data_IF_273182573847
#
_entry.id   IF_273182573847
#
_cell.length_a   1.000
_cell.length_b   1.000
_cell.length_c   1.000
_cell.angle_alpha   90.00
_cell.angle_beta   90.00
_cell.angle_gamma   90.00
#
_symmetry.space_group_name_H-M   'P 1'
#
loop_
_entity.id
_entity.type
_entity.pdbx_description
1 polymer ?
#
# COMPACT_ATOMS: atom_id res chain seq x y z
N UNK A 1 -6.55 -0.29 17.48
CA UNK A 1 -5.01 -1.17 16.52
C UNK A 1 -5.50 -0.50 15.56
N UNK A 2 -4.94 0.98 15.42
CA UNK A 2 -5.44 1.71 14.42
C UNK A 2 -3.99 2.13 13.06
N UNK A 3 -3.00 1.74 13.57
CA UNK A 3 -1.44 1.87 12.80
C UNK A 3 -1.12 0.72 12.13
N UNK A 4 -0.73 0.09 11.16
CA UNK A 4 0.39 -0.52 11.10
C UNK A 4 1.85 0.19 11.29
N UNK A 5 2.93 -0.59 11.75
CA UNK A 5 4.24 -0.36 11.97
C UNK A 5 4.86 -0.61 10.92
N UNK A 6 4.82 0.38 9.62
CA UNK A 6 5.94 0.17 8.52
C UNK A 6 7.41 -0.50 8.47
N UNK A 7 8.31 0.06 10.24
CA UNK A 7 9.62 -0.14 10.60
C UNK A 7 9.91 -1.53 10.65
N UNK A 8 8.47 -2.55 10.94
CA UNK A 8 8.71 -4.16 10.46
C UNK A 8 9.08 -4.20 9.47
N UNK A 9 8.65 -3.69 8.68
CA UNK A 9 9.07 -4.14 6.92
C UNK A 9 10.38 -3.29 6.56
N UNK A 10 10.35 -2.15 6.87
CA UNK A 10 11.40 -1.32 6.44
C UNK A 10 12.16 -1.28 5.29
N UNK A 11 10.99 -1.36 4.22
CA UNK A 11 11.83 -1.51 3.02
C UNK A 11 10.95 -1.24 1.76
N UNK A 12 10.84 -1.25 0.40
CA UNK A 12 9.69 -1.28 -0.43
C UNK A 12 9.69 -2.92 -0.36
N UNK A 13 8.46 -3.27 -0.37
CA UNK A 13 7.76 -4.53 -0.27
C UNK A 13 7.53 -5.24 -1.38
N UNK A 14 7.68 -4.15 -2.77
CA UNK A 14 7.15 -4.60 -4.19
C UNK A 14 7.75 -5.71 -4.46
N UNK A 15 7.74 -6.78 -5.18
CA UNK A 15 8.69 -7.72 -5.76
C UNK A 15 9.11 -8.77 -4.59
N UNK A 16 8.59 -8.47 -3.31
CA UNK A 16 9.34 -8.83 -2.10
C UNK A 16 8.04 -10.21 -1.60
N UNK A 17 8.45 -11.22 -1.45
CA UNK A 17 7.94 -12.26 -0.56
C UNK A 17 7.62 -12.05 0.62
N UNK A 18 6.48 -11.41 1.01
CA UNK A 18 6.12 -11.65 2.42
C UNK A 18 5.21 -12.59 3.01
N UNK A 19 5.26 -13.21 3.92
CA UNK A 19 4.01 -14.13 4.65
C UNK A 19 2.90 -13.30 4.94
N UNK A 20 1.86 -14.46 4.38
CA UNK A 20 0.14 -13.72 4.06
C UNK A 20 -0.39 -13.47 5.57
N UNK A 21 0.08 -14.04 6.84
CA UNK A 21 -0.57 -14.65 8.33
C UNK A 21 0.00 -13.80 8.96
N UNK A 22 0.95 -12.24 8.65
CA UNK A 22 1.94 -11.74 9.51
C UNK A 22 1.21 -10.61 10.10
N UNK A 23 -0.35 -10.12 9.63
CA UNK A 23 -0.42 -8.75 10.04
C UNK A 23 -0.17 -7.72 8.93
N UNK A 24 0.89 -8.11 8.03
CA UNK A 24 0.90 -7.27 6.93
C UNK A 24 0.01 -7.00 6.06
N UNK A 25 -0.46 -5.90 5.93
CA UNK A 25 -1.72 -5.41 4.52
C UNK A 25 -1.10 -6.06 3.30
N UNK A 26 -1.96 -6.93 2.28
CA UNK A 26 -1.67 -7.25 1.17
C UNK A 26 -2.04 -6.07 -0.10
N UNK A 27 -0.76 -6.53 -1.07
CA UNK A 27 -1.43 -5.43 -1.74
C UNK A 27 -2.96 -5.16 -2.51
N UNK A 28 -3.09 -4.19 -3.19
CA UNK A 28 -4.62 -4.45 -3.68
C UNK A 28 -4.31 -4.27 -5.33
N UNK A 29 -3.43 -4.22 -5.87
CA UNK A 29 -3.16 -3.87 -7.01
C UNK A 29 -1.92 -5.13 -7.89
N UNK A 30 -1.67 -5.12 -8.80
CA UNK A 30 -0.51 -5.99 -9.54
C UNK A 30 0.58 -5.06 -9.43
N UNK A 31 0.10 -3.51 -9.58
CA UNK A 31 1.38 -2.57 -10.24
C UNK A 31 1.45 -1.49 -9.14
N UNK A 32 2.58 -1.28 -8.71
CA UNK A 32 2.94 0.22 -8.37
C UNK A 32 3.75 1.12 -9.07
N UNK A 33 3.33 2.53 -9.11
CA UNK A 33 3.92 3.09 -9.89
C UNK A 33 4.89 4.19 -9.18
N UNK A 34 6.21 3.89 -9.04
CA UNK A 34 7.21 4.73 -8.79
C UNK A 34 7.08 6.06 -8.29
N UNK A 35 6.58 7.13 -9.80
CA UNK A 35 6.71 8.45 -9.41
C UNK A 35 5.44 9.33 -8.14
N UNK A 36 4.15 7.86 -8.49
CA UNK A 36 3.51 7.85 -7.01
C UNK A 36 4.20 7.89 -5.98
N UNK A 37 4.62 6.98 -5.93
CA UNK A 37 5.45 6.07 -4.55
C UNK A 37 6.54 7.79 -4.39
N UNK A 38 6.85 8.40 -4.74
CA UNK A 38 7.99 9.40 -4.70
C UNK A 38 7.45 10.39 -4.32
N UNK A 39 6.19 10.98 -4.67
CA UNK A 39 5.13 12.15 -4.09
C UNK A 39 4.40 12.04 -2.80
N UNK A 40 4.14 10.30 -3.05
CA UNK A 40 3.89 9.88 -0.76
C UNK A 40 5.09 10.46 -0.23
N UNK A 41 6.18 9.65 -0.55
CA UNK A 41 7.87 10.13 -0.03
C UNK A 41 7.38 11.42 0.56
N UNK A 42 7.24 12.29 -0.12
CA UNK A 42 7.35 13.65 -0.49
C UNK A 42 6.53 14.24 0.72
N UNK A 43 5.22 13.85 1.03
CA UNK A 43 4.14 14.04 1.51
C UNK A 43 4.38 13.39 2.67
N UNK A 44 5.10 12.86 3.21
CA UNK A 44 5.27 11.87 4.82
C UNK A 44 6.69 12.82 4.84
N UNK A 45 7.87 13.29 4.02
CA UNK A 45 9.05 13.99 5.19
C UNK A 45 7.99 15.63 4.95
N UNK A 46 6.99 16.13 4.36
CA UNK A 46 6.36 17.32 4.88
C UNK A 46 5.24 16.79 6.07
N UNK A 47 5.18 16.04 6.87
CA UNK A 47 4.54 15.94 7.90
C UNK A 47 2.94 15.41 7.67
N UNK A 48 2.99 15.01 6.48
CA UNK A 48 1.72 14.17 6.29
C UNK A 48 1.35 13.09 6.78
N UNK A 49 0.62 12.51 7.60
CA UNK A 49 -0.49 11.73 8.31
C UNK A 49 -0.75 11.13 7.08
N UNK A 50 -0.28 9.26 6.60
CA UNK A 50 -1.12 9.50 5.85
C UNK A 50 -2.10 7.69 6.29
N UNK A 51 -3.01 7.65 5.42
CA UNK A 51 -4.09 6.47 6.13
C UNK A 51 -4.12 6.01 4.61
N UNK A 52 -4.68 4.43 4.80
CA UNK A 52 -5.30 3.41 3.98
C UNK A 52 -6.31 3.03 4.08
N UNK A 53 -7.10 2.46 3.49
CA UNK A 53 -8.50 1.96 3.59
C UNK A 53 -8.31 -0.01 3.63
N UNK A 54 -8.67 -0.44 4.87
CA UNK A 54 -8.36 -1.93 5.02
C UNK A 54 -9.75 -2.29 4.66
N UNK A 55 -9.44 -4.33 4.63
CA UNK A 55 -10.35 -4.95 5.08
C UNK A 55 -9.68 -6.01 5.83
N UNK A 56 -10.24 -6.78 6.43
CA UNK A 56 -9.74 -8.36 7.09
C UNK A 56 -10.74 -9.81 6.59
N UNK A 57 -10.23 -10.55 6.56
CA UNK A 57 -11.26 -11.65 5.51
C UNK A 57 -11.65 -12.77 6.87
N UNK A 58 -12.41 -13.13 6.45
CA UNK A 58 -12.59 -14.33 7.70
C UNK A 58 -11.14 -15.47 8.51
N UNK A 59 -10.63 -15.91 7.76
CA UNK A 59 -8.71 -16.04 7.97
C UNK A 59 -8.00 -15.09 8.72
N UNK A 60 -8.03 -13.70 8.74
CA UNK A 60 -7.58 -12.33 9.75
C UNK A 60 -6.70 -11.82 8.79
N UNK A 61 -6.67 -12.24 7.39
CA UNK A 61 -6.15 -11.59 6.28
C UNK A 61 -6.37 -10.04 6.00
N UNK A 62 -5.50 -9.32 6.14
CA UNK A 62 -5.25 -7.93 6.25
C UNK A 62 -5.35 -7.24 4.34
N UNK A 63 -6.31 -6.87 3.33
CA UNK A 63 -6.17 -6.61 2.69
C UNK A 63 -6.32 -4.96 2.06
N UNK A 64 -5.52 -4.52 1.61
CA UNK A 64 -5.25 -3.29 1.12
C UNK A 64 -6.83 -2.77 0.34
N UNK A 65 -7.60 -1.85 0.30
CA UNK A 65 -8.56 -1.48 -0.43
C UNK A 65 -8.30 -0.28 -1.25
N UNK A 66 -7.62 0.37 -0.95
CA UNK A 66 -6.98 2.25 -1.47
C UNK A 66 -5.36 2.37 -0.30
N UNK A 67 -4.86 2.97 -0.88
CA UNK A 67 -3.54 3.78 -0.34
C UNK A 67 -2.31 3.10 -0.75
N UNK A 68 -2.30 1.51 -1.90
CA UNK A 68 -1.15 0.85 -2.13
C UNK A 68 0.25 1.78 -1.84
N UNK A 69 0.37 2.80 -2.98
CA UNK A 69 1.32 3.79 -3.17
C UNK A 69 1.62 4.36 -1.45
N UNK A 70 0.89 5.04 -0.95
CA UNK A 70 1.10 5.48 0.88
C UNK A 70 1.20 4.30 1.53
N UNK A 71 1.20 3.44 1.56
CA UNK A 71 1.42 2.07 2.20
C UNK A 71 3.09 1.60 1.90
N UNK A 72 3.18 1.66 0.29
CA UNK A 72 4.81 1.57 0.14
C UNK A 72 5.69 2.81 0.71
N UNK A 73 4.82 3.86 0.55
CA UNK A 73 6.23 4.66 0.86
C UNK A 73 6.20 4.66 2.59
N UNK A 74 4.98 4.69 3.41
CA UNK A 74 5.37 4.36 4.53
C UNK A 74 6.40 3.65 4.86
N UNK A 75 6.61 1.99 4.53
CA UNK A 75 7.57 1.36 4.45
C UNK A 75 8.64 1.88 3.97
N UNK A 76 9.26 2.27 2.98
CA UNK A 76 10.19 2.78 2.45
C UNK A 76 11.15 3.92 3.61
N UNK A 77 9.98 4.93 4.27
CA UNK A 77 10.51 5.72 5.20
C UNK A 77 10.70 5.32 6.77
N UNK A 78 10.23 3.90 7.07
CA UNK A 78 10.00 3.58 8.01
C UNK A 78 8.40 4.19 9.23
N UNK A 79 7.85 4.84 8.64
CA UNK A 79 6.49 5.02 9.30
C UNK A 79 5.58 4.57 9.88
N UNK A 80 4.56 5.11 10.30
CA UNK A 80 3.20 3.93 10.98
C UNK A 80 2.21 4.81 10.04
N UNK A 81 1.11 3.76 9.56
CA UNK A 81 0.51 4.22 8.90
C UNK A 81 -0.84 3.74 8.72
N UNK A 82 -2.13 4.83 9.23
CA UNK A 82 -3.43 4.57 9.74
C UNK A 82 -4.21 3.44 8.80
N UNK A 83 -4.48 2.78 9.65
CA UNK A 83 -5.43 1.64 9.17
C UNK A 83 -7.06 1.93 8.87
N UNK A 84 -7.45 2.56 7.99
CA UNK A 84 -9.03 2.81 7.65
C UNK A 84 -9.61 1.61 7.44
N UNK A 85 -10.40 0.66 8.91
CA UNK A 85 -11.14 -0.31 8.50
C UNK A 85 -12.11 -0.11 7.90
N UNK A 86 -12.78 -1.30 6.80
CA UNK A 86 -14.04 -0.92 6.10
C UNK A 86 -14.79 -2.40 6.48
N UNK A 87 -15.70 -2.20 6.82
CA UNK A 87 -16.69 -3.09 7.24
C UNK A 87 -17.25 -4.51 5.99
N UNK A 88 -16.83 -3.83 4.54
CA UNK A 88 -17.34 -4.58 3.55
C UNK A 88 -15.80 -4.37 2.75
N UNK A 89 -15.37 -5.59 1.59
CA UNK A 89 -14.21 -5.41 1.36
C UNK A 89 -13.93 -6.71 0.69
N UNK A 90 -12.87 -6.79 -0.57
CA UNK A 90 -12.98 -8.12 -1.77
C UNK A 90 -11.47 -7.34 -1.36
N UNK A 91 -10.63 -9.25 -2.01
CA UNK A 91 -9.06 -8.93 -1.88
C UNK A 91 -8.68 -8.38 -3.59
N UNK A 92 -8.48 -7.42 -3.77
CA UNK A 92 -8.48 -6.90 -5.04
C UNK A 92 -7.18 -7.57 -5.74
N UNK A 93 -5.91 -7.78 -4.70
CA UNK A 93 -4.93 -8.88 -5.46
C UNK A 93 -4.70 -9.86 -4.33
N UNK A 94 -4.75 -10.74 -4.92
CA UNK A 94 -4.33 -12.33 -4.11
C UNK A 94 -3.07 -13.17 -4.24
N UNK A 95 -1.99 -12.46 -4.71
CA UNK A 95 -0.65 -13.07 -5.18
C UNK A 95 0.43 -12.57 -4.54
N UNK A 96 -0.02 -11.52 -3.68
CA UNK A 96 1.09 -11.01 -2.75
C UNK A 96 1.65 -9.71 -3.36
N UNK A 97 3.04 -9.01 -2.15
CA UNK A 97 3.86 -8.32 -2.74
C UNK A 97 4.87 -9.27 -3.72
N UNK A 98 4.88 -10.34 -3.59
CA UNK A 98 6.20 -10.78 -4.44
C UNK A 98 5.29 -10.70 -5.58
N UNK A 99 4.42 -10.67 -6.32
CA UNK A 99 4.01 -10.53 -7.62
C UNK A 99 3.72 -9.34 -7.89
N UNK A 100 3.93 -8.28 -7.41
CA UNK A 100 3.72 -7.11 -7.57
C UNK A 100 5.20 -6.63 -8.36
N UNK A 101 4.67 -5.56 -9.38
CA UNK A 101 5.59 -4.81 -10.09
C UNK A 101 5.72 -3.27 -10.32
N UNK A 102 7.09 -3.09 -10.13
CA UNK A 102 6.68 -1.25 -10.74
C UNK A 102 6.64 -1.26 -12.00
N UNK A 103 5.25 -0.16 -12.40
CA UNK A 103 4.97 0.11 -13.72
C UNK A 103 5.25 1.33 -13.92
N UNK A 104 6.24 1.70 -14.86
CA UNK A 104 6.52 3.40 -15.27
C UNK A 104 5.29 3.58 -16.29
N UNK A 105 4.49 3.67 -16.04
CA UNK A 105 2.69 4.51 -16.80
C UNK A 105 2.49 5.71 -15.99
N UNK A 106 2.02 6.27 -17.20
CA UNK A 106 1.61 7.76 -16.50
C UNK A 106 0.23 7.57 -15.48
N UNK A 107 0.44 8.03 -14.33
CA UNK A 107 -0.75 7.48 -13.71
C UNK A 107 -1.88 7.96 -14.09
N UNK A 108 -3.49 7.16 -14.18
CA UNK A 108 -4.17 7.43 -14.67
C UNK A 108 -4.99 8.76 -14.24
N UNK A 109 -4.94 9.53 -13.07
CA UNK A 109 -5.40 10.75 -12.72
C UNK A 109 -4.84 11.77 -13.92
N UNK A 110 -3.46 11.60 -13.83
CA UNK A 110 -2.73 12.76 -14.96
C UNK A 110 -3.09 12.51 -16.16
N UNK A 111 -3.57 10.76 -17.05
CA UNK A 111 -4.54 10.86 -17.94
C UNK A 111 -5.72 11.44 -18.74
N UNK A 112 -6.58 11.87 -17.28
CA UNK A 112 -7.49 12.28 -17.66
C UNK A 112 -7.67 13.34 -17.83
N UNK A 113 -6.40 14.31 -17.14
CA UNK A 113 -6.50 15.70 -17.36
C UNK A 113 -5.66 16.20 -18.83
N UNK A 114 -5.49 14.83 -19.77
CA UNK A 114 -4.79 15.18 -20.91
C UNK A 114 -6.22 15.06 -22.11
N UNK A 115 -7.25 15.08 -21.47
CA UNK A 115 -8.47 14.62 -22.43
C UNK A 115 -9.34 15.97 -22.43
#
# INVERSE_FOLDING_TARGET
MDYFDCASIGYDPTGKSLATNTGIPQPAQQAVIPSVVAEKIAQIQSGAELSINVWKDSMGVIYILDGQHRFVAACIEKKKIKLNWKKVGFPGFRNGWGATKHEQVIPAKERLKRK
#
